data_IF_132293959760
#
_entry.id   IF_132293959760
#
_cell.length_a   1.000
_cell.length_b   1.000
_cell.length_c   1.000
_cell.angle_alpha   90.00
_cell.angle_beta   90.00
_cell.angle_gamma   90.00
#
_symmetry.space_group_name_H-M   'P 1'
#
loop_
_entity.id
_entity.type
_entity.pdbx_description
1 polymer ?
#
# COMPACT_ATOMS: atom_id res chain seq x y z
N UNK A 1 -12.76 24.32 5.18
CA UNK A 1 -11.75 24.30 6.27
C UNK A 1 -11.85 23.43 7.58
N UNK A 2 -11.64 22.94 8.39
CA UNK A 2 -11.37 22.20 9.45
C UNK A 2 -10.62 22.32 10.98
N UNK A 3 -11.58 22.60 11.69
CA UNK A 3 -11.36 23.76 13.19
C UNK A 3 -11.15 22.62 14.13
N UNK A 4 -10.07 22.24 14.59
CA UNK A 4 -9.89 21.38 16.10
C UNK A 4 -9.48 22.17 17.37
N UNK A 5 -10.23 22.31 18.59
CA UNK A 5 -9.56 23.17 19.45
C UNK A 5 -9.87 22.47 20.98
N UNK A 6 -8.70 22.05 21.31
CA UNK A 6 -8.50 21.71 22.89
C UNK A 6 -8.88 20.31 22.43
N UNK A 7 -9.10 19.13 21.17
CA UNK A 7 -9.24 18.34 20.91
C UNK A 7 -9.03 17.04 21.75
N UNK A 8 -9.74 15.89 22.78
CA UNK A 8 -9.46 15.16 23.67
C UNK A 8 -10.29 13.91 23.75
N UNK A 9 -9.66 12.69 23.61
CA UNK A 9 -10.49 11.56 23.46
C UNK A 9 -9.67 10.28 24.12
N UNK A 10 -10.14 9.13 24.19
CA UNK A 10 -10.10 7.78 24.92
C UNK A 10 -11.39 7.01 25.30
N UNK A 11 -10.77 5.92 23.83
CA UNK A 11 -11.61 5.09 23.98
C UNK A 11 -12.08 3.79 25.19
N UNK A 12 -11.05 3.70 26.10
CA UNK A 12 -11.76 3.09 27.69
C UNK A 12 -11.56 4.38 29.03
N UNK A 13 -11.36 5.00 28.64
CA UNK A 13 -11.36 6.42 29.66
C UNK A 13 -9.95 6.40 30.34
N UNK A 14 -9.08 5.22 30.36
CA UNK A 14 -7.96 5.06 30.88
C UNK A 14 -6.45 6.03 29.95
N UNK A 15 -6.75 5.60 29.25
CA UNK A 15 -5.33 6.02 28.08
C UNK A 15 -5.80 7.10 26.83
N UNK A 16 -5.09 8.17 27.49
CA UNK A 16 -5.76 9.40 26.61
C UNK A 16 -5.46 8.94 24.61
N UNK A 17 -6.57 9.09 24.00
CA UNK A 17 -5.71 8.86 22.34
C UNK A 17 -5.55 10.00 21.79
N UNK A 18 -6.48 11.25 22.12
CA UNK A 18 -5.89 12.41 21.61
C UNK A 18 -5.80 13.33 22.99
N UNK A 19 -4.85 14.45 23.18
CA UNK A 19 -4.40 14.84 24.24
C UNK A 19 -4.73 16.81 23.97
N UNK A 20 -5.62 17.30 24.04
CA UNK A 20 -5.49 18.79 23.74
C UNK A 20 -5.09 18.80 22.77
N UNK A 21 -5.63 18.60 21.04
CA UNK A 21 -5.23 18.81 19.98
C UNK A 21 -5.82 20.16 19.48
N UNK A 22 -4.72 21.12 18.79
CA UNK A 22 -5.19 22.57 18.28
C UNK A 22 -4.81 22.53 17.12
N UNK A 23 -5.96 22.37 15.91
CA UNK A 23 -5.58 22.28 14.56
C UNK A 23 -6.66 22.84 13.70
N UNK A 24 -5.94 23.44 12.80
CA UNK A 24 -6.77 24.26 11.60
C UNK A 24 -6.21 23.57 10.28
N UNK A 25 -7.03 23.15 9.60
CA UNK A 25 -6.77 23.03 7.99
C UNK A 25 -7.51 23.79 6.95
N UNK A 26 -6.82 24.18 6.77
CA UNK A 26 -7.62 25.44 5.47
C UNK A 26 -8.33 24.85 4.26
N UNK A 27 -9.20 25.27 3.85
CA UNK A 27 -9.95 24.80 1.96
C UNK A 27 -8.93 24.89 1.21
N UNK A 28 -8.99 23.77 0.41
CA UNK A 28 -8.32 23.36 -0.65
C UNK A 28 -6.83 23.41 -0.36
N UNK A 29 -6.54 22.78 1.11
CA UNK A 29 -5.35 22.77 1.57
C UNK A 29 -4.86 21.23 1.62
N UNK A 30 -3.66 20.62 1.18
CA UNK A 30 -3.31 19.10 0.78
C UNK A 30 -1.99 19.32 2.67
N UNK A 31 -2.86 18.52 3.21
CA UNK A 31 -2.43 18.91 5.10
C UNK A 31 -2.23 17.08 5.15
N UNK A 32 -0.83 16.80 5.81
CA UNK A 32 -0.25 15.46 6.09
C UNK A 32 0.00 15.24 7.61
N UNK A 33 -0.45 14.08 7.89
CA UNK A 33 -0.13 13.55 9.23
C UNK A 33 0.84 12.86 9.23
N UNK A 34 2.00 12.80 10.18
CA UNK A 34 3.13 12.07 10.34
C UNK A 34 2.93 11.28 11.27
N UNK A 35 3.82 10.05 12.17
CA UNK A 35 3.91 9.72 13.35
C UNK A 35 3.90 8.03 13.46
N UNK A 36 4.44 7.87 14.91
CA UNK A 36 4.57 6.42 14.77
C UNK A 36 3.11 6.09 15.34
N UNK A 37 3.01 4.23 15.09
CA UNK A 37 1.99 3.33 15.57
C UNK A 37 1.35 3.99 16.90
N UNK A 38 0.31 3.80 17.22
CA UNK A 38 -0.55 4.44 18.06
C UNK A 38 -0.24 6.18 18.71
N UNK A 39 0.03 6.99 17.74
CA UNK A 39 0.56 8.13 18.32
C UNK A 39 -0.88 8.99 17.73
N UNK A 40 -1.92 8.36 17.57
CA UNK A 40 -3.82 9.41 17.51
C UNK A 40 -3.90 9.79 16.24
N UNK A 41 -3.63 9.09 15.49
CA UNK A 41 -3.70 9.26 13.74
C UNK A 41 -4.35 8.78 13.45
N UNK A 42 -5.12 8.05 13.03
CA UNK A 42 -6.29 7.58 12.67
C UNK A 42 -7.46 7.91 13.66
N UNK A 43 -7.21 7.88 15.14
CA UNK A 43 -8.43 8.68 15.99
C UNK A 43 -8.42 9.59 15.40
N UNK A 44 -7.61 10.78 15.30
CA UNK A 44 -7.76 12.13 14.94
C UNK A 44 -8.65 12.48 13.49
N UNK A 45 -8.02 11.58 12.91
CA UNK A 45 -8.80 11.59 11.32
C UNK A 45 -10.35 11.10 11.09
N UNK A 46 -11.27 9.91 12.02
CA UNK A 46 -12.19 9.49 12.43
C UNK A 46 -13.24 10.92 13.16
N UNK A 47 -12.45 11.42 14.08
CA UNK A 47 -12.84 12.92 14.44
C UNK A 47 -13.34 13.78 13.28
N UNK A 48 -12.43 14.14 12.33
CA UNK A 48 -13.03 14.89 11.02
C UNK A 48 -14.14 14.63 10.19
N UNK A 49 -14.77 13.17 10.25
CA UNK A 49 -15.93 13.13 9.80
C UNK A 49 -16.84 12.72 10.43
N UNK A 50 -16.74 13.11 11.84
CA UNK A 50 -17.66 12.73 12.96
C UNK A 50 -17.81 11.07 13.05
N UNK A 51 -16.82 10.17 12.63
CA UNK A 51 -17.09 8.66 13.12
C UNK A 51 -16.72 8.87 14.33
N UNK A 52 -16.12 9.73 15.47
CA UNK A 52 -15.81 9.40 16.51
C UNK A 52 -16.01 11.12 17.65
N UNK A 53 -16.55 10.94 18.39
CA UNK A 53 -16.54 12.51 19.05
C UNK A 53 -16.29 12.50 20.26
N UNK A 54 -15.14 13.49 20.40
CA UNK A 54 -14.17 14.21 21.14
C UNK A 54 -15.16 13.86 22.52
N UNK A 55 -14.43 13.47 23.52
CA UNK A 55 -14.45 13.74 25.31
C UNK A 55 -14.40 15.12 25.52
N UNK A 56 -13.47 15.74 25.08
CA UNK A 56 -13.21 17.16 25.27
C UNK A 56 -13.17 17.97 24.14
N UNK A 57 -13.46 19.26 24.20
CA UNK A 57 -12.96 20.21 23.02
C UNK A 57 -13.99 19.74 22.08
N UNK A 58 -13.87 20.54 20.82
CA UNK A 58 -14.80 20.95 19.88
C UNK A 58 -13.98 20.65 18.59
N UNK A 59 -14.97 19.93 17.30
CA UNK A 59 -14.21 20.04 15.69
C UNK A 59 -15.23 20.23 15.05
N UNK A 60 -14.60 21.16 14.05
CA UNK A 60 -15.44 21.85 13.17
C UNK A 60 -15.44 21.53 11.76
N UNK A 61 -16.14 20.90 11.16
CA UNK A 61 -16.09 20.79 9.36
C UNK A 61 -17.11 21.83 8.19
N UNK A 62 -16.39 22.39 7.83
CA UNK A 62 -16.81 23.24 7.08
C UNK A 62 -18.02 23.98 7.90
N UNK A 63 -17.58 24.42 9.15
CA UNK A 63 -18.87 25.31 10.07
C UNK A 63 -19.50 24.85 10.99
N UNK A 64 -19.51 23.37 10.49
CA UNK A 64 -20.82 21.97 11.27
C UNK A 64 -20.20 21.50 12.38
N UNK A 65 -20.85 21.77 13.10
CA UNK A 65 -20.21 21.25 14.41
C UNK A 65 -19.86 19.31 14.81
N UNK A 66 -19.01 18.70 14.60
CA UNK A 66 -18.82 17.66 14.80
C UNK A 66 -19.75 16.47 15.85
N UNK A 67 -20.04 17.44 16.90
CA UNK A 67 -20.75 17.23 18.17
C UNK A 67 -22.56 16.93 17.79
N UNK A 68 -22.90 17.68 17.04
CA UNK A 68 -24.95 17.93 16.71
C UNK A 68 -24.72 16.63 15.97
N UNK A 69 -25.69 15.73 16.28
CA UNK A 69 -26.04 14.69 16.11
C UNK A 69 -26.85 14.50 14.69
N UNK A 70 -27.58 15.53 14.42
CA UNK A 70 -28.05 16.12 13.30
C UNK A 70 -27.42 16.83 11.79
N UNK A 71 -26.24 16.83 11.90
CA UNK A 71 -25.01 17.27 11.34
C UNK A 71 -24.12 16.33 10.57
N UNK A 72 -24.54 15.18 11.65
CA UNK A 72 -23.04 13.61 11.34
C UNK A 72 -23.23 13.43 9.79
N UNK A 73 -24.52 13.75 9.12
CA UNK A 73 -25.05 13.32 8.29
C UNK A 73 -24.08 14.21 6.99
N UNK A 74 -24.53 15.69 7.02
CA UNK A 74 -24.08 16.40 6.06
C UNK A 74 -22.55 16.51 6.21
N UNK A 75 -21.94 16.04 7.14
CA UNK A 75 -20.00 16.18 7.52
C UNK A 75 -19.77 15.27 6.98
N UNK A 76 -20.21 14.07 6.81
CA UNK A 76 -19.72 13.06 6.11
C UNK A 76 -20.03 12.99 4.64
N UNK A 77 -20.96 13.45 3.98
CA UNK A 77 -20.73 13.78 2.59
C UNK A 77 -19.80 14.69 2.47
N UNK A 78 -19.61 15.49 3.42
CA UNK A 78 -18.35 16.63 3.43
C UNK A 78 -17.19 15.56 2.98
N UNK A 79 -16.99 15.58 4.13
CA UNK A 79 -15.43 15.29 4.25
C UNK A 79 -15.99 13.49 4.19
N UNK A 80 -15.64 12.88 3.11
CA UNK A 80 -15.32 11.56 2.72
C UNK A 80 -14.05 10.61 2.79
N UNK A 81 -13.95 9.47 3.75
CA UNK A 81 -13.06 9.05 4.22
C UNK A 81 -12.50 7.58 3.37
N UNK A 82 -11.27 7.53 3.65
CA UNK A 82 -10.81 6.26 2.80
C UNK A 82 -10.26 5.61 4.46
N UNK A 83 -10.87 4.53 4.34
CA UNK A 83 -9.59 3.79 5.68
C UNK A 83 -8.57 2.95 5.45
N UNK A 84 -7.56 2.79 6.47
CA UNK A 84 -6.60 1.85 6.09
C UNK A 84 -6.51 0.03 5.66
N UNK A 85 -8.38 -0.37 5.91
CA UNK A 85 -7.86 -1.40 5.00
C UNK A 85 -9.13 -1.74 4.38
N UNK A 86 -9.26 -1.57 3.29
CA UNK A 86 -10.32 -1.65 2.78
C UNK A 86 -11.13 -2.83 2.54
N UNK A 87 -11.03 -3.63 3.04
CA UNK A 87 -11.92 -5.30 3.29
C UNK A 87 -12.90 -4.19 4.80
N UNK A 88 -12.70 -3.70 5.19
CA UNK A 88 -13.49 -2.64 6.07
C UNK A 88 -14.31 -1.68 5.22
N UNK A 89 -14.65 -1.32 4.21
CA UNK A 89 -14.79 -0.25 3.61
C UNK A 89 -16.09 -0.86 2.28
N UNK A 90 -15.74 -2.14 1.82
CA UNK A 90 -16.54 -2.60 0.87
C UNK A 90 -18.02 -3.00 1.56
N UNK A 91 -19.03 -2.66 0.95
CA UNK A 91 -20.57 -3.63 1.20
C UNK A 91 -20.99 -4.11 -0.09
N UNK A 92 -20.91 -4.09 -1.11
CA UNK A 92 -21.20 -4.12 -2.12
C UNK A 92 -20.21 -5.44 -2.83
N UNK A 93 -21.52 -6.40 -3.60
CA UNK A 93 -20.82 -8.11 -4.07
C UNK A 93 -19.91 -7.49 -5.43
N UNK A 94 -20.51 -6.37 -6.01
CA UNK A 94 -19.93 -6.04 -7.41
C UNK A 94 -19.36 -4.44 -7.44
N UNK A 95 -18.20 -4.16 -8.16
CA UNK A 95 -17.52 -3.08 -7.80
C UNK A 95 -17.86 -1.97 -8.15
N UNK A 96 -19.11 -1.87 -9.35
CA UNK A 96 -20.10 -0.61 -9.44
C UNK A 96 -21.20 -0.76 -8.40
N UNK A 97 -21.49 -1.19 -8.29
CA UNK A 97 -22.51 -1.17 -7.08
C UNK A 97 -22.03 -0.93 -5.67
N UNK A 98 -21.07 -1.21 -5.14
CA UNK A 98 -20.10 -0.29 -4.14
C UNK A 98 -19.50 0.93 -4.46
N UNK A 99 -19.32 1.32 -5.68
CA UNK A 99 -18.75 2.92 -5.95
C UNK A 99 -20.15 3.66 -5.87
N UNK A 100 -21.30 2.84 -6.27
CA UNK A 100 -22.90 3.57 -6.45
C UNK A 100 -23.56 4.00 -5.12
N UNK A 101 -22.72 3.06 -4.67
CA UNK A 101 -23.41 3.11 -2.37
C UNK A 101 -23.45 4.30 -1.91
N UNK A 102 -22.33 4.97 -1.98
CA UNK A 102 -22.41 6.34 -1.19
C UNK A 102 -23.02 7.10 -2.39
N UNK A 103 -22.96 7.40 -3.16
CA UNK A 103 -24.36 8.46 -3.92
C UNK A 103 -25.56 8.36 -4.18
N UNK A 104 -26.02 6.86 -3.54
CA UNK A 104 -27.55 6.17 -3.87
C UNK A 104 -27.68 6.74 -2.16
N UNK A 105 -27.38 6.57 -1.18
CA UNK A 105 -27.45 6.90 0.22
C UNK A 105 -27.28 8.82 0.12
N UNK A 106 -26.84 9.26 -0.68
CA UNK A 106 -27.51 10.68 -0.72
C UNK A 106 -28.46 11.32 -1.63
N UNK A 107 -29.25 10.44 -2.34
CA UNK A 107 -30.20 10.14 -3.24
C UNK A 107 -29.53 10.84 -4.46
N UNK A 108 -28.73 10.49 -5.30
CA UNK A 108 -28.09 11.42 -6.32
C UNK A 108 -29.11 10.60 -7.42
N UNK A 109 -29.90 10.94 -8.08
CA UNK A 109 -30.36 10.54 -9.76
C UNK A 109 -29.58 9.48 -10.08
N UNK A 110 -30.15 8.03 -10.51
CA UNK A 110 -29.17 7.45 -11.01
C UNK A 110 -28.78 7.53 -12.45
N UNK A 111 -29.30 8.48 -12.87
CA UNK A 111 -28.65 8.41 -14.36
C UNK A 111 -26.83 9.46 -14.01
N UNK A 112 -26.88 10.13 -13.40
CA UNK A 112 -25.54 10.90 -12.53
C UNK A 112 -25.13 10.35 -12.23
N UNK A 113 -25.40 8.62 -11.16
CA UNK A 113 -24.66 8.15 -10.50
C UNK A 113 -23.67 7.19 -11.56
N UNK A 114 -24.21 6.92 -12.27
CA UNK A 114 -24.13 5.70 -13.57
C UNK A 114 -22.96 6.42 -14.10
N UNK A 115 -23.18 7.81 -14.01
CA UNK A 115 -21.66 8.59 -15.10
C UNK A 115 -20.88 8.64 -14.17
N UNK A 116 -20.90 9.03 -12.47
CA UNK A 116 -19.76 9.68 -12.29
C UNK A 116 -19.04 8.05 -11.52
N UNK A 117 -19.65 6.79 -11.55
CA UNK A 117 -19.06 5.30 -11.29
C UNK A 117 -18.09 5.57 -12.52
N UNK A 118 -18.50 5.70 -13.80
CA UNK A 118 -17.33 5.29 -15.05
C UNK A 118 -16.56 6.41 -15.02
N UNK A 119 -16.84 7.36 -14.43
CA UNK A 119 -15.81 8.81 -13.90
C UNK A 119 -14.74 8.30 -13.38
N UNK A 120 -15.03 7.84 -11.92
CA UNK A 120 -14.05 7.60 -10.87
C UNK A 120 -13.49 6.52 -11.43
N UNK A 121 -14.30 5.20 -11.79
CA UNK A 121 -13.49 4.37 -11.75
C UNK A 121 -12.36 4.11 -13.13
N UNK A 122 -12.48 5.37 -13.87
CA UNK A 122 -11.17 5.49 -15.00
C UNK A 122 -10.13 5.97 -14.10
N UNK A 123 -10.98 7.45 -13.14
CA UNK A 123 -10.24 8.31 -12.57
C UNK A 123 -8.98 7.59 -11.61
N UNK A 124 -9.46 6.37 -11.25
CA UNK A 124 -8.38 5.45 -10.17
C UNK A 124 -7.88 3.81 -11.04
N UNK A 125 -8.11 4.48 -12.52
CA UNK A 125 -7.34 3.58 -13.04
C UNK A 125 -8.20 1.62 -13.26
N UNK A 126 -9.82 1.94 -12.83
CA UNK A 126 -10.49 0.26 -13.13
C UNK A 126 -11.11 0.43 -14.13
N UNK A 127 -10.96 0.66 -15.29
CA UNK A 127 -12.17 0.58 -16.19
C UNK A 127 -12.00 -0.48 -17.02
N UNK A 128 -13.11 -1.34 -16.83
CA UNK A 128 -13.46 -2.83 -17.41
C UNK A 128 -13.71 -3.23 -16.13
N UNK A 129 -13.42 -3.30 -14.74
CA UNK A 129 -13.72 -3.98 -13.82
C UNK A 129 -15.18 -3.71 -12.83
N UNK A 130 -16.04 -2.94 -13.82
CA UNK A 130 -17.57 -2.79 -13.19
C UNK A 130 -18.25 -3.94 -12.58
N UNK A 131 -18.36 -4.78 -13.28
CA UNK A 131 -19.16 -6.51 -12.91
C UNK A 131 -18.28 -7.01 -12.45
N UNK A 132 -16.81 -6.89 -11.93
CA UNK A 132 -15.87 -7.83 -11.07
C UNK A 132 -16.54 -7.64 -9.70
N UNK A 133 -16.28 -9.35 -9.05
CA UNK A 133 -16.92 -9.22 -7.96
C UNK A 133 -15.47 -8.37 -6.40
N UNK A 134 -16.02 -8.24 -5.81
CA UNK A 134 -15.17 -6.80 -4.90
C UNK A 134 -13.75 -7.99 -3.91
N UNK A 135 -14.39 -9.45 -3.50
CA UNK A 135 -13.67 -10.67 -3.12
C UNK A 135 -12.52 -10.87 -3.90
N UNK A 136 -12.80 -10.96 -5.43
CA UNK A 136 -11.56 -11.49 -6.00
C UNK A 136 -10.75 -10.41 -6.33
N UNK A 137 -11.10 -9.02 -5.98
CA UNK A 137 -9.36 -8.48 -6.41
C UNK A 137 -8.58 -8.34 -5.24
N UNK A 138 -7.39 -7.66 -6.10
CA UNK A 138 -6.28 -7.75 -5.56
C UNK A 138 -6.49 -6.89 -3.94
N UNK A 139 -5.57 -6.56 -2.78
CA UNK A 139 -5.74 -5.15 -2.22
C UNK A 139 -5.39 -3.76 -2.29
N UNK A 140 -4.57 -3.58 -3.44
CA UNK A 140 -4.57 -2.65 -4.09
C UNK A 140 -5.50 -2.29 -4.70
N UNK A 141 -6.09 -3.46 -5.75
CA UNK A 141 -7.71 -2.77 -6.37
C UNK A 141 -8.62 -2.89 -5.44
N UNK A 142 -8.64 -3.29 -4.28
CA UNK A 142 -9.71 -3.11 -3.38
C UNK A 142 -9.57 -1.70 -2.84
N UNK A 143 -8.13 -1.43 -2.37
CA UNK A 143 -8.22 0.39 -1.85
C UNK A 143 -8.04 1.09 -2.85
N UNK A 144 -8.45 1.12 -4.43
CA UNK A 144 -8.97 1.86 -5.41
C UNK A 144 -10.27 1.76 -5.71
N UNK A 145 -11.14 1.01 -5.16
CA UNK A 145 -11.98 0.55 -5.48
C UNK A 145 -12.86 1.42 -3.97
N UNK A 146 -12.73 1.38 -3.14
CA UNK A 146 -12.75 1.95 -1.62
C UNK A 146 -12.79 3.91 -2.11
N UNK A 147 -11.24 4.18 -2.58
CA UNK A 147 -10.73 5.28 -3.18
C UNK A 147 -11.81 6.38 -4.22
N UNK A 148 -12.20 5.10 -5.12
CA UNK A 148 -13.62 5.01 -5.86
C UNK A 148 -15.11 5.68 -5.54
N UNK A 149 -15.64 5.08 -4.59
CA UNK A 149 -16.49 4.66 -3.58
C UNK A 149 -16.43 6.10 -3.04
N UNK A 150 -15.69 6.54 -2.22
CA UNK A 150 -15.32 8.18 -1.44
C UNK A 150 -15.60 9.33 -2.65
N UNK A 151 -14.94 9.00 -3.61
CA UNK A 151 -14.75 10.02 -4.57
C UNK A 151 -16.19 10.34 -5.75
N UNK A 152 -17.16 9.22 -5.63
CA UNK A 152 -18.09 9.77 -6.35
C UNK A 152 -19.21 9.78 -5.40
N UNK A 153 -19.18 9.96 -4.22
CA UNK A 153 -19.73 11.38 -3.83
C UNK A 153 -19.54 12.86 -3.94
N UNK A 154 -18.50 13.26 -4.49
CA UNK A 154 -17.82 14.53 -4.45
C UNK A 154 -17.42 15.11 -3.12
N UNK A 155 -16.87 14.58 -2.31
CA UNK A 155 -16.82 15.26 -1.11
C UNK A 155 -16.14 16.60 -1.42
N UNK A 156 -15.67 17.77 -0.57
CA UNK A 156 -14.80 18.94 -0.05
C UNK A 156 -13.52 18.47 0.14
N UNK A 157 -13.42 17.45 1.26
CA UNK A 157 -12.58 16.89 2.20
C UNK A 157 -12.35 15.36 1.78
N UNK A 158 -11.30 15.12 1.63
CA UNK A 158 -10.65 13.77 1.23
C UNK A 158 -10.06 13.68 2.02
N UNK A 159 -10.23 12.42 3.31
CA UNK A 159 -9.32 12.11 4.26
C UNK A 159 -8.81 10.11 3.92
N UNK A 160 -7.41 10.44 3.59
CA UNK A 160 -6.82 9.57 3.65
C UNK A 160 -6.26 8.58 4.73
N UNK A 161 -6.99 7.38 5.33
CA UNK A 161 -5.88 7.47 6.67
C UNK A 161 -4.89 5.97 5.85
N UNK A 162 -3.88 5.99 5.95
CA UNK A 162 -2.80 5.25 5.52
C UNK A 162 -3.49 4.04 3.84
N UNK A 163 -3.96 4.63 2.93
CA UNK A 163 -4.63 4.66 1.80
C UNK A 163 -3.75 4.07 0.85
N UNK A 164 -2.25 4.35 1.06
CA UNK A 164 -1.20 4.46 -0.11
C UNK A 164 -0.51 3.15 0.79
N UNK A 165 -0.62 2.68 1.84
CA UNK A 165 0.28 1.16 2.56
C UNK A 165 -0.17 0.11 1.78
N UNK A 166 -1.10 -0.34 1.08
CA UNK A 166 -1.66 -1.92 1.09
C UNK A 166 -1.50 -1.93 -0.89
N UNK A 167 -0.70 -0.47 -1.45
CA UNK A 167 -0.06 -0.43 -3.05
C UNK A 167 0.89 -0.65 -3.23
N UNK A 168 1.42 -1.23 -4.11
CA UNK A 168 2.75 -1.12 -5.12
C UNK A 168 3.18 0.24 -5.54
N UNK A 169 4.22 0.14 -5.70
CA UNK A 169 5.05 2.02 -5.78
C UNK A 169 4.47 2.64 -7.30
N UNK A 170 3.65 1.58 -8.14
CA UNK A 170 3.16 2.11 -8.81
C UNK A 170 1.46 2.89 -8.38
N UNK A 171 1.13 1.87 -8.11
CA UNK A 171 -0.36 2.25 -7.58
C UNK A 171 -0.12 3.51 -6.43
N UNK A 172 0.80 3.79 -5.62
CA UNK A 172 0.96 4.74 -4.67
C UNK A 172 1.30 5.83 -5.60
N UNK A 173 2.21 5.83 -6.72
CA UNK A 173 2.42 7.20 -7.72
C UNK A 173 0.76 7.42 -8.28
N UNK A 174 0.06 6.37 -8.62
CA UNK A 174 -1.35 6.66 -8.96
C UNK A 174 -2.03 7.24 -7.91
N UNK A 175 -2.10 6.98 -7.04
CA UNK A 175 -2.72 7.58 -5.87
C UNK A 175 -2.41 9.25 -6.09
N UNK A 176 -0.99 9.63 -5.32
CA UNK A 176 -0.40 10.58 -5.06
C UNK A 176 -0.87 11.71 -6.61
N UNK A 177 -0.75 10.57 -7.66
CA UNK A 177 -0.79 11.94 -8.77
C UNK A 177 -2.81 12.29 -8.89
N UNK A 178 -3.47 11.30 -8.67
CA UNK A 178 -4.91 11.50 -8.64
C UNK A 178 -5.04 12.49 -7.24
N UNK A 179 -4.44 12.90 -6.35
CA UNK A 179 -4.70 13.56 -4.87
C UNK A 179 -4.15 15.12 -5.56
N UNK A 180 -2.95 15.48 -6.24
CA UNK A 180 -2.35 16.15 -6.82
C UNK A 180 -4.17 17.07 -8.12
N UNK A 181 -4.30 16.15 -8.84
CA UNK A 181 -5.05 16.49 -10.12
C UNK A 181 -6.68 17.03 -9.38
N UNK A 182 -6.94 16.32 -7.85
CA UNK A 182 -8.25 16.77 -7.08
C UNK A 182 -7.68 18.07 -6.43
N UNK A 183 -6.49 18.28 -5.17
CA UNK A 183 -6.27 19.50 -4.98
C UNK A 183 -6.17 20.71 -5.63
N UNK A 184 -5.75 20.49 -7.25
CA UNK A 184 -5.50 21.32 -8.13
C UNK A 184 -6.81 22.02 -8.47
N UNK A 185 -8.16 20.76 -8.35
CA UNK A 185 -9.23 21.51 -8.11
C UNK A 185 -10.13 22.09 -7.13
N UNK A 186 -8.92 22.70 -6.33
CA UNK A 186 -9.63 23.13 -4.63
C UNK A 186 -10.11 22.20 -3.34
N UNK A 187 -10.30 20.65 -3.62
CA UNK A 187 -10.62 19.90 -2.79
C UNK A 187 -9.40 19.80 -1.96
N UNK A 188 -10.10 19.73 -0.21
CA UNK A 188 -9.19 19.85 0.82
C UNK A 188 -8.43 18.25 0.74
N UNK A 189 -7.19 18.04 0.53
CA UNK A 189 -6.49 16.60 1.52
C UNK A 189 -5.92 16.65 2.73
N UNK A 190 -6.31 15.06 3.63
CA UNK A 190 -5.85 15.03 4.39
C UNK A 190 -5.46 13.55 4.61
N UNK A 191 -4.02 13.77 4.45
CA UNK A 191 -3.64 12.62 4.46
C UNK A 191 -2.46 11.75 5.77
N UNK A 192 -3.31 10.67 6.13
CA UNK A 192 -1.89 9.87 7.27
C UNK A 192 -1.26 8.97 6.29
N UNK A 193 -0.08 9.01 6.39
CA UNK A 193 1.24 8.26 5.48
C UNK A 193 2.35 8.07 6.77
N UNK A 194 3.16 6.75 6.17
CA UNK A 194 4.20 6.53 6.39
C UNK A 194 5.29 7.02 5.85
N UNK A 195 4.88 7.49 4.76
CA UNK A 195 5.91 7.51 3.39
C UNK A 195 6.34 9.16 3.56
N UNK A 196 7.75 8.94 3.33
CA UNK A 196 8.15 10.15 3.81
C UNK A 196 8.24 11.70 2.64
N UNK A 197 8.19 10.12 1.17
CA UNK A 197 7.85 11.46 0.03
C UNK A 197 6.88 11.53 -0.08
N UNK A 198 5.50 11.25 0.18
CA UNK A 198 4.20 11.95 0.15
C UNK A 198 3.85 12.89 1.04
N UNK A 199 4.51 13.04 2.43
CA UNK A 199 4.37 14.29 2.90
C UNK A 199 5.31 15.29 2.38
N UNK A 200 6.17 15.04 1.82
CA UNK A 200 7.09 16.11 0.92
C UNK A 200 6.11 16.89 -0.24
N UNK A 201 5.38 16.02 -0.89
CA UNK A 201 4.42 16.55 -1.53
C UNK A 201 3.03 17.78 -0.73
N UNK A 202 2.80 17.55 0.44
CA UNK A 202 1.75 17.92 1.20
C UNK A 202 2.24 19.56 1.18
N UNK A 203 1.56 20.57 1.62
CA UNK A 203 1.26 22.45 2.04
C UNK A 203 1.94 22.16 3.21
N UNK A 204 1.10 21.42 3.98
CA UNK A 204 1.73 21.53 5.49
C UNK A 204 1.62 19.88 6.44
N UNK A 205 2.56 19.83 7.19
CA UNK A 205 2.79 18.68 7.68
C UNK A 205 2.58 18.67 9.10
N UNK A 206 1.84 17.71 9.88
CA UNK A 206 1.89 17.73 11.51
C UNK A 206 2.67 16.38 11.52
N UNK A 207 3.24 16.27 12.76
CA UNK A 207 3.79 15.06 13.47
C UNK A 207 2.98 14.72 14.59
N UNK A 208 2.48 13.60 14.79
CA UNK A 208 1.92 13.28 15.83
C UNK A 208 2.55 12.91 16.88
N UNK A 209 2.63 12.58 18.03
CA UNK A 209 2.84 11.56 18.91
C UNK A 209 2.27 11.67 20.61
N UNK A 210 2.22 10.68 21.18
CA UNK A 210 1.35 10.34 21.99
C UNK A 210 0.72 11.28 22.16
N UNK A 211 -0.75 11.35 21.41
CA UNK A 211 -1.93 11.91 21.05
C UNK A 211 -1.60 13.70 20.95
N UNK A 212 -0.43 14.23 20.97
CA UNK A 212 -0.22 15.41 20.90
C UNK A 212 0.30 15.95 19.29
N UNK A 213 0.26 17.36 19.03
CA UNK A 213 1.11 17.45 18.21
C UNK A 213 2.35 17.97 18.12
N UNK A 214 2.98 17.05 17.64
CA UNK A 214 4.98 17.68 18.37
C UNK A 214 5.79 18.18 17.38
N UNK A 215 5.36 18.82 15.87
CA UNK A 215 5.52 19.22 15.12
C UNK A 215 4.66 20.16 14.30
N UNK A 216 4.53 21.22 13.41
CA UNK A 216 4.13 21.06 12.61
C UNK A 216 4.53 22.58 11.83
N UNK A 217 4.39 22.32 10.48
CA UNK A 217 4.70 23.65 9.67
C UNK A 217 4.91 22.62 8.17
N UNK A 218 5.60 23.45 7.29
CA UNK A 218 5.71 22.80 5.77
C UNK A 218 6.93 21.97 5.94
N UNK A 219 6.50 20.95 4.68
CA UNK A 219 7.39 20.11 4.40
C UNK A 219 8.93 19.89 4.91
N UNK A 220 9.44 21.61 4.37
CA UNK A 220 10.60 21.92 4.40
C UNK A 220 11.24 22.27 5.35
N UNK A 221 10.36 22.85 6.32
CA UNK A 221 10.47 22.69 7.79
C UNK A 221 10.69 21.72 8.71
N UNK A 222 9.73 20.78 8.58
CA UNK A 222 10.00 19.70 9.02
C UNK A 222 10.58 18.58 9.06
N UNK A 223 10.16 18.21 7.75
CA UNK A 223 11.25 16.60 7.31
C UNK A 223 12.76 17.40 7.16
N UNK A 224 13.65 18.10 6.97
CA UNK A 224 15.10 17.98 6.91
C UNK A 224 15.26 18.34 8.56
N UNK A 225 14.17 18.38 9.63
CA UNK A 225 14.72 18.20 10.97
C UNK A 225 15.46 16.66 11.61
N UNK A 226 16.65 16.72 10.86
CA UNK A 226 16.85 15.17 11.10
C UNK A 226 16.60 13.61 12.66
N UNK A 227 17.36 15.01 13.34
CA UNK A 227 17.77 14.43 14.65
C UNK A 227 16.38 14.35 15.43
N UNK A 228 15.28 15.51 15.37
CA UNK A 228 13.93 15.40 15.82
C UNK A 228 13.07 14.37 15.52
N UNK A 229 12.93 14.31 13.74
CA UNK A 229 12.60 13.40 13.29
C UNK A 229 13.14 11.91 13.91
N UNK A 230 14.13 11.40 13.91
CA UNK A 230 15.14 10.14 14.61
C UNK A 230 14.57 9.84 16.33
N UNK A 231 14.18 11.12 17.02
CA UNK A 231 13.49 10.97 18.49
C UNK A 231 12.19 10.37 18.24
N UNK A 232 11.85 10.70 17.75
CA UNK A 232 10.20 10.52 17.00
C UNK A 232 10.03 9.18 16.13
N UNK A 233 10.78 8.38 16.16
CA UNK A 233 11.20 6.90 15.40
C UNK A 233 10.70 7.09 13.88
N UNK A 234 11.13 8.38 13.53
CA UNK A 234 10.48 8.50 11.80
C UNK A 234 11.47 8.55 11.08
N UNK A 235 11.47 8.17 9.64
CA UNK A 235 12.39 8.42 8.63
C UNK A 235 12.59 9.90 7.99
N UNK A 236 13.26 10.32 7.64
CA UNK A 236 14.06 11.22 6.27
C UNK A 236 13.56 10.91 4.67
N UNK A 237 12.49 11.94 4.07
CA UNK A 237 13.09 11.59 2.73
C UNK A 237 14.44 10.93 2.45
N UNK A 238 14.40 10.15 1.28
CA UNK A 238 15.80 9.67 0.66
C UNK A 238 16.51 10.96 0.03
N UNK A 239 15.75 12.03 -0.70
CA UNK A 239 16.86 12.76 -1.05
C UNK A 239 17.44 13.64 0.15
N UNK A 240 16.76 14.02 1.36
CA UNK A 240 17.60 14.28 2.65
C UNK A 240 18.67 13.68 3.03
N UNK A 241 18.34 12.26 3.17
CA UNK A 241 19.49 11.00 3.40
C UNK A 241 20.51 11.55 2.15
N UNK A 242 20.58 11.27 1.06
CA UNK A 242 21.44 11.72 -0.09
C UNK A 242 22.09 13.53 0.31
N UNK A 243 21.36 14.30 0.64
CA UNK A 243 21.75 15.48 0.73
C UNK A 243 22.55 15.69 2.14
N UNK A 244 22.62 15.06 2.97
CA UNK A 244 22.90 14.81 3.74
C UNK A 244 24.87 14.03 3.87
N UNK A 245 24.25 12.91 3.19
CA UNK A 245 25.73 12.20 2.55
C UNK A 245 26.36 13.30 1.58
N UNK A 246 26.46 13.59 0.72
CA UNK A 246 26.60 14.85 -0.11
C UNK A 246 27.77 15.51 0.99
N UNK A 247 26.89 16.12 1.66
CA UNK A 247 27.67 17.17 2.66
C UNK A 247 28.94 16.51 3.36
N UNK A 248 28.39 15.03 3.95
CA UNK A 248 29.47 15.03 4.61
C UNK A 248 30.80 14.74 3.87
N UNK A 249 30.80 14.37 2.37
CA UNK A 249 31.74 14.33 1.70
C UNK A 249 32.48 15.42 1.26
N UNK A 250 32.28 17.09 1.66
CA UNK A 250 32.25 18.15 1.22
C UNK A 250 31.69 18.20 -0.10
N UNK A 251 30.64 17.65 -0.70
CA UNK A 251 29.68 18.41 -1.63
C UNK A 251 28.62 19.39 -1.23
N UNK A 252 28.84 21.14 -1.96
CA UNK A 252 27.97 21.75 -1.16
C UNK A 252 26.46 22.11 -2.04
N UNK A 253 25.68 20.81 -1.20
CA UNK A 253 24.01 20.84 -1.77
C UNK A 253 23.36 21.13 -0.18
N UNK A 254 22.69 21.94 -0.63
CA UNK A 254 21.36 22.42 0.18
C UNK A 254 20.82 20.76 0.33
N UNK A 255 19.89 20.75 1.61
CA UNK A 255 18.71 19.86 1.92
C UNK A 255 17.72 20.27 1.26
N UNK A 256 17.07 19.30 0.35
CA UNK A 256 16.20 19.30 -0.61
C UNK A 256 15.26 17.91 -0.03
N UNK A 257 13.94 17.92 0.13
CA UNK A 257 12.88 17.72 0.80
C UNK A 257 12.22 16.51 -0.66
N UNK A 258 12.13 17.33 -1.38
CA UNK A 258 11.66 16.65 -2.77
C UNK A 258 12.71 16.09 -3.84
N UNK A 259 12.50 14.75 -4.29
CA UNK A 259 13.77 14.01 -5.13
C UNK A 259 14.26 14.83 -6.52
N UNK A 260 13.10 15.59 -6.76
CA UNK A 260 13.47 16.37 -8.39
C UNK A 260 14.24 17.68 -7.90
N UNK A 261 14.10 18.26 -6.85
CA UNK A 261 14.71 19.76 -6.21
C UNK A 261 16.20 19.09 -6.05
N UNK A 262 16.24 17.86 -5.49
CA UNK A 262 17.54 17.47 -5.17
C UNK A 262 18.51 16.86 -6.27
N UNK A 263 17.67 16.74 -7.61
CA UNK A 263 18.07 16.31 -8.70
C UNK A 263 18.70 17.81 -9.47
N UNK A 264 17.95 18.86 -9.14
CA UNK A 264 18.12 19.63 -9.69
C UNK A 264 19.38 20.24 -9.14
N UNK A 265 19.35 20.31 -8.13
CA UNK A 265 20.96 21.09 -6.39
C UNK A 265 21.63 20.39 -6.75
N UNK A 266 21.79 18.94 -7.12
CA UNK A 266 22.89 18.57 -7.47
C UNK A 266 23.68 18.69 -9.09
N UNK A 267 22.43 18.68 -9.80
CA UNK A 267 22.66 19.62 -11.24
C UNK A 267 23.48 20.76 -11.74
N UNK A 268 23.06 21.70 -10.61
CA UNK A 268 23.70 23.15 -10.40
C UNK A 268 24.87 23.09 -10.00
N UNK A 269 25.33 22.05 -8.66
CA UNK A 269 26.63 22.09 -8.05
C UNK A 269 27.20 21.19 -9.10
N UNK A 270 27.27 20.56 -10.02
CA UNK A 270 28.38 19.68 -10.73
C UNK A 270 28.59 20.97 -12.10
N UNK A 271 27.90 21.58 -12.33
CA UNK A 271 27.63 22.93 -13.23
C UNK A 271 28.51 23.49 -12.81
N UNK A 272 28.62 24.21 -11.57
CA UNK A 272 29.56 24.93 -10.67
C UNK A 272 31.14 24.43 -10.91
N UNK A 273 31.15 23.69 -10.41
CA UNK A 273 32.55 22.82 -10.75
C UNK A 273 33.03 22.51 -11.69
N UNK A 274 32.25 22.93 -12.97
CA UNK A 274 32.76 22.92 -14.23
C UNK A 274 32.97 21.34 -15.03
N UNK A 275 32.35 20.36 -14.05
CA UNK A 275 32.33 18.90 -14.21
C UNK A 275 31.28 18.98 -15.27
N UNK A 276 31.83 18.51 -16.24
CA UNK A 276 31.17 18.26 -17.56
C UNK A 276 30.59 17.09 -17.43
N UNK A 277 29.31 16.49 -17.26
CA UNK A 277 28.11 15.34 -16.82
C UNK A 277 29.10 14.22 -17.79
N UNK A 278 30.01 13.36 -17.05
CA UNK A 278 30.20 12.32 -17.73
C UNK A 278 29.11 11.14 -18.16
N UNK A 279 28.92 11.41 -19.47
CA UNK A 279 27.97 10.71 -20.53
C UNK A 279 27.37 10.08 -19.67
N UNK A 280 26.27 9.64 -18.88
CA UNK A 280 25.72 9.07 -18.20
C UNK A 280 25.55 7.96 -19.08
N UNK A 281 26.80 6.94 -19.28
CA UNK A 281 26.88 5.79 -19.72
C UNK A 281 25.81 4.53 -19.12
N UNK A 282 24.52 5.11 -19.97
CA UNK A 282 23.23 4.24 -20.22
C UNK A 282 23.75 2.92 -20.11
N UNK A 283 23.96 2.58 -18.44
CA UNK A 283 24.15 1.06 -18.67
C UNK A 283 23.20 0.72 -19.12
N UNK A 284 23.57 -0.53 -19.70
CA UNK A 284 22.29 -0.95 -20.56
C UNK A 284 21.69 -1.80 -19.37
N UNK A 285 20.53 -1.77 -18.75
CA UNK A 285 19.77 -2.04 -18.13
C UNK A 285 19.85 -3.73 -19.36
N UNK A 286 20.98 -4.82 -18.46
CA UNK A 286 21.35 -5.71 -19.19
C UNK A 286 19.68 -6.58 -18.89
N UNK A 287 18.65 -6.25 -19.96
CA UNK A 287 17.38 -7.30 -19.69
C UNK A 287 17.39 -8.77 -19.91
N UNK A 288 18.32 -9.74 -20.16
CA UNK A 288 18.71 -10.45 -20.48
C UNK A 288 19.64 -11.65 -19.91
N UNK A 289 20.24 -10.81 -18.36
CA UNK A 289 21.06 -11.89 -17.12
C UNK A 289 20.65 -12.09 -16.60
N UNK A 290 19.29 -12.52 -15.47
CA UNK A 290 18.99 -13.02 -14.76
C UNK A 290 18.55 -14.34 -15.07
N UNK A 291 19.86 -14.97 -16.05
CA UNK A 291 19.96 -16.52 -16.06
C UNK A 291 21.12 -16.23 -14.89
N UNK A 292 20.82 -16.97 -13.99
CA UNK A 292 21.45 -17.12 -12.93
C UNK A 292 23.11 -17.31 -13.26
N UNK A 293 23.73 -16.47 -12.76
CA UNK A 293 24.92 -16.40 -12.91
C UNK A 293 25.13 -17.31 -11.59
N UNK A 294 24.72 -18.42 -11.40
CA UNK A 294 25.10 -19.52 -10.14
C UNK A 294 26.94 -19.16 -10.70
N UNK A 295 27.54 -18.47 -10.06
CA UNK A 295 29.10 -18.56 -9.59
C UNK A 295 29.07 -20.05 -9.91
N UNK A 296 29.84 -20.82 -10.43
CA UNK A 296 30.38 -21.82 -10.39
C UNK A 296 30.92 -22.68 -9.17
N UNK A 297 30.06 -22.97 -8.09
CA UNK A 297 29.65 -23.16 -6.85
C UNK A 297 29.70 -25.11 -7.10
N UNK A 298 30.58 -25.93 -6.77
CA UNK A 298 30.33 -27.42 -6.47
C UNK A 298 29.23 -27.48 -6.80
N UNK A 299 28.56 -28.74 -7.30
CA UNK A 299 27.22 -29.29 -7.55
C UNK A 299 26.69 -29.42 -5.63
N UNK A 300 25.44 -28.65 -5.40
CA UNK A 300 25.14 -28.02 -4.24
C UNK A 300 24.72 -29.88 -3.50
N UNK A 301 25.78 -30.06 -2.66
CA UNK A 301 25.04 -31.68 -2.06
C UNK A 301 23.47 -31.66 -1.26
N UNK A 302 22.88 -32.51 -2.20
CA UNK A 302 21.61 -32.50 -1.84
C UNK A 302 21.08 -32.45 -0.30
N UNK A 303 21.92 -32.96 0.47
CA UNK A 303 21.62 -32.44 1.48
C UNK A 303 21.28 -31.09 2.58
N UNK A 304 21.94 -30.12 1.66
CA UNK A 304 21.49 -28.86 2.02
C UNK A 304 20.21 -27.70 1.45
N UNK A 305 19.83 -28.02 0.52
CA UNK A 305 18.43 -28.30 0.08
C UNK A 305 17.48 -28.40 0.89
N UNK A 306 16.64 -27.13 1.75
CA UNK A 306 15.36 -26.88 1.80
C UNK A 306 14.42 -27.18 1.63
N UNK A 307 14.37 -26.12 0.18
CA UNK A 307 13.17 -25.98 -0.04
C UNK A 307 13.63 -26.41 -1.70
N UNK A 308 12.61 -26.93 -2.53
CA UNK A 308 12.92 -26.72 -3.98
C UNK A 308 11.37 -26.88 -4.24
N UNK A 309 11.10 -26.38 -5.98
CA UNK A 309 9.79 -25.91 -6.61
C UNK A 309 10.84 -26.16 -7.77
N UNK A 310 9.95 -26.74 -8.49
CA UNK A 310 10.09 -27.51 -10.06
C UNK A 310 9.16 -27.01 -10.85
N UNK A 311 9.35 -26.35 -12.13
CA UNK A 311 8.21 -26.21 -13.11
C UNK A 311 6.49 -25.81 -12.48
N UNK A 312 6.71 -25.38 -11.27
CA UNK A 312 5.71 -25.07 -10.88
C UNK A 312 4.64 -24.06 -11.34
N UNK A 313 3.18 -24.52 -11.56
CA UNK A 313 2.61 -23.84 -12.33
C UNK A 313 0.69 -23.90 -11.65
N UNK A 314 0.21 -22.92 -11.61
CA UNK A 314 -1.03 -22.77 -10.01
C UNK A 314 -2.21 -21.40 -10.72
N UNK A 315 -2.75 -22.05 -10.61
CA UNK A 315 -4.08 -20.88 -11.17
C UNK A 315 -5.60 -21.10 -10.40
N UNK A 316 -6.31 -20.19 -9.77
CA UNK A 316 -7.32 -19.95 -8.85
C UNK A 316 -8.63 -20.33 -9.72
N UNK A 317 -8.57 -20.23 -10.87
CA UNK A 317 -9.81 -20.12 -12.09
C UNK A 317 -9.77 -21.06 -13.11
N UNK A 318 -8.94 -21.51 -13.02
CA UNK A 318 -8.76 -23.36 -14.34
C UNK A 318 -9.09 -24.39 -13.59
N UNK A 319 -10.10 -24.77 -14.22
CA UNK A 319 -10.65 -26.56 -14.28
C UNK A 319 -9.06 -27.34 -14.75
N UNK A 320 -9.44 -28.22 -14.27
CA UNK A 320 -8.34 -29.53 -15.24
C UNK A 320 -8.54 -29.61 -16.93
N UNK A 321 -9.78 -29.24 -16.87
CA UNK A 321 -9.86 -29.27 -18.54
C UNK A 321 -9.60 -28.20 -19.38
N UNK A 322 -9.55 -27.32 -18.64
CA UNK A 322 -9.38 -25.83 -19.51
C UNK A 322 -7.63 -25.45 -19.47
N UNK A 323 -7.34 -26.32 -18.09
CA UNK A 323 -5.99 -25.78 -18.25
C UNK A 323 -5.09 -26.88 -19.68
N UNK A 324 -5.64 -28.02 -19.55
CA UNK A 324 -5.12 -28.85 -20.86
C UNK A 324 -5.77 -28.01 -22.17
N UNK A 325 -6.82 -27.41 -22.24
CA UNK A 325 -7.02 -26.46 -23.71
C UNK A 325 -6.10 -25.61 -23.72
N UNK A 326 -5.90 -24.88 -22.60
CA UNK A 326 -4.91 -23.62 -22.78
C UNK A 326 -3.39 -23.83 -23.52
N UNK A 327 -2.75 -25.24 -22.75
CA UNK A 327 -1.55 -25.65 -23.00
C UNK A 327 -1.71 -26.03 -24.68
N UNK A 328 -2.46 -27.08 -24.88
CA UNK A 328 -2.62 -26.99 -26.56
C UNK A 328 -2.93 -25.63 -27.41
N UNK A 329 -3.50 -24.63 -26.89
CA UNK A 329 -3.78 -23.40 -27.90
C UNK A 329 -2.11 -23.10 -27.67
N UNK A 330 -1.27 -22.64 -26.55
CA UNK A 330 -0.31 -22.21 -26.50
C UNK A 330 0.76 -23.00 -27.09
N UNK A 331 0.87 -24.28 -27.53
CA UNK A 331 1.86 -25.32 -28.22
C UNK A 331 1.37 -24.80 -29.74
N UNK A 332 0.58 -23.96 -30.09
CA UNK A 332 -0.11 -24.20 -31.55
C UNK A 332 0.05 -23.03 -31.90
N UNK A 333 0.16 -21.96 -30.94
CA UNK A 333 0.29 -20.24 -31.66
C UNK A 333 1.94 -19.85 -31.46
N UNK A 334 2.86 -20.79 -31.24
CA UNK A 334 4.31 -20.96 -31.21
C UNK A 334 4.85 -19.81 -30.49
N UNK A 335 6.08 -20.49 -30.25
CA UNK A 335 7.14 -20.07 -29.03
C UNK A 335 7.69 -18.89 -29.34
N UNK A 336 7.26 -17.45 -30.38
CA UNK A 336 7.16 -16.22 -31.03
C UNK A 336 7.00 -15.13 -30.00
N UNK A 337 6.01 -15.59 -28.73
CA UNK A 337 6.17 -14.26 -28.10
C UNK A 337 7.05 -14.14 -26.39
N UNK A 338 8.23 -14.55 -26.66
CA UNK A 338 9.36 -14.11 -25.61
C UNK A 338 8.70 -13.29 -24.44
N UNK A 339 7.76 -12.15 -25.11
CA UNK A 339 7.07 -11.16 -23.84
C UNK A 339 6.41 -11.52 -23.41
N UNK A 340 5.93 -12.95 -23.08
CA UNK A 340 5.11 -13.89 -22.36
C UNK A 340 5.45 -14.46 -21.02
N UNK A 341 7.15 -14.08 -21.12
CA UNK A 341 7.95 -15.25 -19.70
C UNK A 341 7.76 -13.56 -18.71
N UNK A 342 7.67 -12.53 -18.56
CA UNK A 342 7.46 -11.44 -17.79
C UNK A 342 6.03 -10.77 -17.66
N UNK A 343 5.17 -11.74 -17.74
CA UNK A 343 3.73 -11.22 -18.04
C UNK A 343 3.07 -10.74 -17.04
N UNK A 344 2.81 -9.66 -16.90
CA UNK A 344 1.59 -8.79 -16.25
C UNK A 344 1.03 -9.00 -17.53
N UNK A 345 -0.07 -10.24 -18.22
CA UNK A 345 -0.95 -10.21 -18.92
C UNK A 345 -1.96 -10.38 -17.61
N UNK A 346 -2.44 -8.74 -17.60
CA UNK A 346 -4.10 -9.20 -16.76
C UNK A 346 -5.03 -10.15 -17.03
N UNK A 347 -5.21 -10.69 -18.16
CA UNK A 347 -5.99 -11.66 -18.99
C UNK A 347 -5.50 -13.43 -18.17
N UNK A 348 -4.34 -13.54 -17.98
CA UNK A 348 -3.17 -14.63 -17.55
C UNK A 348 -4.17 -15.59 -16.83
N UNK A 349 -5.03 -16.80 -16.59
CA UNK A 349 -5.10 -17.38 -15.71
C UNK A 349 -4.94 -17.55 -14.35
N UNK A 350 -3.54 -17.56 -14.63
CA UNK A 350 -2.27 -18.54 -14.20
C UNK A 350 -1.75 -17.51 -13.27
N UNK A 351 -1.83 -17.71 -11.63
CA UNK A 351 -1.25 -17.30 -9.98
C UNK A 351 0.37 -17.30 -10.19
N UNK A 352 0.40 -18.64 -10.29
CA UNK A 352 1.95 -19.36 -10.86
C UNK A 352 2.34 -19.80 -12.36
N UNK A 353 3.40 -19.97 -12.95
CA UNK A 353 3.61 -20.42 -14.28
C UNK A 353 4.96 -20.34 -14.24
N UNK A 354 5.54 -21.88 -14.30
CA UNK A 354 6.04 -22.43 -14.72
C UNK A 354 7.66 -21.90 -13.92
N UNK A 355 7.17 -21.84 -12.61
CA UNK A 355 8.38 -21.23 -11.45
C UNK A 355 9.14 -22.29 -10.94
N UNK A 356 10.69 -22.05 -11.03
CA UNK A 356 11.47 -23.07 -10.33
C UNK A 356 12.46 -22.22 -9.44
N UNK A 357 12.77 -22.59 -8.27
CA UNK A 357 13.04 -21.99 -6.72
C UNK A 357 13.78 -23.03 -6.11
N UNK A 358 14.96 -22.56 -5.48
CA UNK A 358 15.91 -23.52 -4.88
C UNK A 358 15.74 -22.61 -3.46
N UNK A 359 15.64 -23.13 -2.35
CA UNK A 359 15.92 -22.31 -1.04
C UNK A 359 16.76 -23.22 -0.13
N UNK A 360 18.49 -22.99 0.03
CA UNK A 360 19.53 -23.68 0.86
C UNK A 360 19.01 -23.32 2.55
N UNK A 361 19.93 -24.22 3.28
CA UNK A 361 19.91 -24.21 4.71
C UNK A 361 20.40 -22.51 4.84
N UNK A 362 19.32 -21.69 5.72
CA UNK A 362 20.28 -20.43 6.27
C UNK A 362 20.58 -19.78 5.42
N UNK A 363 19.67 -19.65 4.10
CA UNK A 363 19.58 -18.54 3.22
C UNK A 363 18.28 -17.42 3.60
N UNK A 364 18.57 -16.24 3.22
CA UNK A 364 17.89 -15.62 3.48
C UNK A 364 17.93 -15.04 1.97
N UNK A 365 16.36 -15.57 1.56
CA UNK A 365 15.80 -15.43 0.20
C UNK A 365 14.91 -14.13 0.00
N UNK A 366 15.14 -13.21 -0.69
CA UNK A 366 14.00 -11.93 -0.86
C UNK A 366 12.99 -12.34 -2.46
N UNK A 367 11.56 -12.03 -1.88
CA UNK A 367 10.82 -12.45 -3.29
C UNK A 367 10.32 -10.79 -3.42
N UNK A 368 11.28 -10.47 -4.61
CA UNK A 368 10.46 -8.85 -4.85
C UNK A 368 9.52 -9.04 -6.24
N UNK A 369 8.48 -8.04 -6.27
CA UNK A 369 7.70 -8.34 -7.17
C UNK A 369 6.21 -7.34 -6.86
N UNK A 370 5.37 -6.65 -8.28
CA UNK A 370 4.54 -5.97 -7.80
C UNK A 370 3.33 -7.01 -7.44
N UNK A 371 1.77 -6.17 -6.79
CA UNK A 371 0.85 -6.64 -6.21
C UNK A 371 0.39 -7.98 -7.36
N UNK A 372 -0.24 -8.70 -7.31
CA UNK A 372 -0.94 -9.75 -7.84
C UNK A 372 0.14 -10.54 -8.53
N UNK A 373 1.58 -10.53 -8.65
CA UNK A 373 2.25 -10.97 -9.50
C UNK A 373 2.55 -12.51 -8.74
N UNK A 374 1.96 -12.82 -7.58
CA UNK A 374 2.17 -14.67 -7.13
C UNK A 374 2.34 -14.82 -5.93
N UNK A 375 3.70 -13.63 -5.52
CA UNK A 375 4.35 -13.92 -3.80
C UNK A 375 3.67 -14.67 -3.09
N UNK A 376 2.37 -14.15 -2.70
CA UNK A 376 1.62 -14.70 -1.63
C UNK A 376 1.50 -16.37 -2.00
N UNK A 377 0.82 -16.64 -3.61
CA UNK A 377 0.68 -17.85 -3.90
C UNK A 377 1.83 -19.00 -3.63
N UNK A 378 3.40 -18.58 -4.12
CA UNK A 378 4.07 -19.26 -4.02
C UNK A 378 4.89 -19.14 -2.30
N UNK A 379 4.66 -18.32 -1.73
CA UNK A 379 4.78 -18.82 -0.42
C UNK A 379 3.72 -19.91 0.10
N UNK A 380 2.72 -20.10 -0.17
CA UNK A 380 1.55 -20.93 0.10
C UNK A 380 2.30 -22.45 -0.09
N UNK A 381 2.73 -22.20 -1.09
CA UNK A 381 3.46 -23.47 -2.13
C UNK A 381 4.13 -24.31 -1.31
N UNK A 382 5.09 -23.22 -0.22
CA UNK A 382 6.34 -23.52 0.34
C UNK A 382 6.09 -24.50 1.85
N UNK A 383 4.60 -24.08 2.19
CA UNK A 383 4.35 -24.80 3.46
C UNK A 383 2.94 -25.61 3.47
N UNK A 384 2.88 -25.90 2.18
CA UNK A 384 2.04 -26.81 1.23
C UNK A 384 0.53 -26.91 1.98
N UNK A 385 0.28 -25.47 2.44
CA UNK A 385 -1.16 -24.40 2.26
C UNK A 385 -1.74 -24.78 0.98
N UNK A 386 -1.09 -24.60 -0.46
CA UNK A 386 -1.88 -24.77 -1.64
C UNK A 386 -0.81 -26.04 -1.80
N UNK A 387 -1.28 -26.76 -3.08
CA UNK A 387 -0.73 -27.83 -3.98
C UNK A 387 -0.78 -27.08 -5.57
N UNK A 388 0.61 -27.40 -5.95
CA UNK A 388 0.80 -27.17 -6.98
C UNK A 388 -0.34 -28.41 -8.22
N UNK A 389 -0.58 -27.77 -9.15
CA UNK A 389 -1.43 -27.85 -10.39
C UNK A 389 -0.19 -28.91 -11.31
N UNK A 390 0.73 -28.39 -11.10
CA UNK A 390 2.01 -29.07 -12.41
C UNK A 390 2.85 -28.70 -11.54
N UNK A 391 4.06 -29.17 -12.19
CA UNK A 391 5.50 -29.54 -11.66
C UNK A 391 5.18 -29.81 -10.07
N UNK A 392 6.48 -30.15 -9.18
CA UNK A 392 6.74 -30.79 -8.13
C UNK A 392 7.44 -29.29 -6.84
N UNK A 393 6.71 -29.74 -5.42
CA UNK A 393 7.17 -28.85 -4.45
C UNK A 393 7.67 -29.84 -3.26
N UNK A 394 9.43 -29.83 -3.09
CA UNK A 394 9.41 -30.08 -1.54
C UNK A 394 10.12 -29.65 -0.68
N UNK A 395 9.79 -29.66 0.37
CA UNK A 395 10.28 -29.11 1.69
C UNK A 395 10.88 -29.82 3.00
N UNK A 396 11.83 -29.62 3.06
CA UNK A 396 12.89 -30.67 4.31
C UNK A 396 13.01 -32.19 3.37
N UNK A 397 13.38 -32.29 2.45
CA UNK A 397 13.02 -33.67 1.85
C UNK A 397 11.38 -34.38 1.31
N UNK A 398 10.27 -33.81 1.95
CA UNK A 398 9.17 -34.08 1.78
C UNK A 398 8.73 -33.80 0.65
N UNK A 399 7.70 -34.53 0.08
CA UNK A 399 6.99 -34.25 -1.33
C UNK A 399 5.52 -33.64 -0.41
N UNK A 400 5.71 -32.25 -0.91
CA UNK A 400 4.27 -31.54 -1.00
C UNK A 400 2.92 -32.12 -1.15
N UNK A 401 2.88 -32.71 -2.43
CA UNK A 401 2.02 -33.59 -3.26
C UNK A 401 1.71 -34.45 -2.42
N UNK A 402 1.78 -35.36 -1.89
CA UNK A 402 1.67 -36.21 -0.24
C UNK A 402 1.28 -35.74 0.88
N UNK A 403 -0.05 -36.08 1.15
CA UNK A 403 -1.02 -35.60 2.22
C UNK A 403 -0.18 -35.67 3.39
N UNK A 404 0.36 -37.12 3.92
CA UNK A 404 1.13 -37.19 5.10
C UNK A 404 2.39 -35.98 5.52
N UNK A 405 2.68 -35.48 4.01
CA UNK A 405 3.99 -35.27 4.00
C UNK A 405 3.91 -33.40 3.95
N UNK A 406 2.86 -33.19 3.41
CA UNK A 406 2.04 -31.90 3.76
C UNK A 406 1.96 -31.28 5.24
N UNK A 407 1.66 -32.64 5.76
CA UNK A 407 0.91 -32.17 7.19
C UNK A 407 2.29 -32.09 8.15
N UNK A 408 3.22 -33.18 8.02
CA UNK A 408 4.46 -32.76 8.83
C UNK A 408 5.33 -31.35 8.11
N UNK A 409 5.64 -31.15 6.99
CA UNK A 409 5.99 -29.21 6.57
C UNK A 409 5.19 -28.56 7.44
N UNK A 410 4.23 -28.68 7.37
CA UNK A 410 3.20 -27.06 8.16
C UNK A 410 3.57 -27.13 9.66
N UNK A 411 3.88 -28.05 10.22
CA UNK A 411 4.64 -28.26 11.48
C UNK A 411 6.07 -27.68 11.55
N UNK A 412 6.80 -27.73 10.87
CA UNK A 412 8.16 -27.22 10.89
C UNK A 412 8.29 -25.88 9.60
N UNK A 413 7.58 -25.54 8.59
CA UNK A 413 7.48 -24.19 8.40
C UNK A 413 6.41 -23.63 8.58
N UNK A 414 7.01 -22.61 9.35
CA UNK A 414 5.81 -21.22 9.56
C UNK A 414 5.79 -20.16 8.59
N UNK A 415 4.30 -19.68 8.49
CA UNK A 415 4.16 -18.99 7.59
C UNK A 415 3.37 -17.90 8.21
N UNK A 416 4.04 -16.16 8.25
CA UNK A 416 3.32 -15.41 8.86
C UNK A 416 2.35 -14.72 7.92
N UNK A 417 1.05 -14.20 7.63
CA UNK A 417 0.43 -13.38 6.37
C UNK A 417 0.47 -11.85 6.64
N UNK A 418 0.35 -11.96 5.59
CA UNK A 418 0.02 -10.07 5.85
C UNK A 418 -0.84 -9.05 6.69
N UNK A 419 -1.98 -10.10 6.99
CA UNK A 419 -2.98 -9.86 8.07
C UNK A 419 -2.74 -10.55 8.90
N UNK A 420 -2.26 -9.83 10.32
CA UNK A 420 -2.24 -10.77 11.98
C UNK A 420 -3.27 -11.50 12.13
N UNK A 421 -4.68 -10.26 11.97
CA UNK A 421 -5.89 -10.50 12.47
C UNK A 421 -6.58 -11.94 11.89
N UNK A 422 -5.97 -13.02 10.93
CA UNK A 422 -6.53 -13.72 10.31
C UNK A 422 -5.58 -14.72 10.62
N UNK A 423 -4.52 -14.88 11.70
CA UNK A 423 -3.49 -15.80 12.45
C UNK A 423 -4.11 -16.05 14.31
N UNK A 424 -4.39 -14.84 15.03
CA UNK A 424 -5.08 -14.77 15.99
C UNK A 424 -6.16 -15.43 16.31
N UNK A 425 -6.51 -15.99 17.12
CA UNK A 425 -7.92 -17.15 17.29
C UNK A 425 -7.91 -16.47 18.86
N UNK A 426 -6.82 -16.65 19.70
CA UNK A 426 -7.72 -16.39 20.91
C UNK A 426 -7.71 -15.07 21.63
N UNK A 427 -8.65 -14.73 22.78
CA UNK A 427 -8.54 -13.92 23.57
C UNK A 427 -7.26 -13.15 24.49
N UNK A 428 -6.81 -13.82 24.35
CA UNK A 428 -5.19 -13.40 25.37
C UNK A 428 -4.04 -13.94 24.28
N UNK A 429 -2.96 -12.75 24.50
CA UNK A 429 -1.97 -13.58 23.58
C UNK A 429 -1.17 -14.51 24.52
N UNK A 430 -1.33 -14.99 25.71
CA UNK A 430 -1.03 -16.00 26.09
C UNK A 430 -1.17 -17.68 25.43
N UNK A 431 -3.08 -17.26 25.63
CA UNK A 431 -3.44 -18.18 24.86
C UNK A 431 -3.19 -18.44 23.53
N UNK A 432 -3.11 -17.31 22.52
CA UNK A 432 -2.66 -17.91 21.16
C UNK A 432 -0.94 -17.89 21.15
N UNK A 433 -0.14 -17.59 21.81
CA UNK A 433 0.58 -18.40 21.52
C UNK A 433 1.17 -19.80 21.92
N UNK A 434 0.33 -20.55 22.80
CA UNK A 434 0.24 -21.25 23.32
C UNK A 434 -0.63 -22.44 22.62
N UNK A 435 -1.25 -21.42 21.47
CA UNK A 435 -2.13 -22.46 20.42
C UNK A 435 -1.37 -23.81 19.63
N UNK A 436 0.00 -23.11 18.99
CA UNK A 436 0.57 -24.00 17.95
C UNK A 436 1.45 -25.07 19.24
#
# INVERSE_FOLDING_TARGET
>A
MIECRGVSFSYDGAAQALDGIDLNIEDGEFFCILGGNGSGKSTFAKHLNALLQPDAGSVRVNGMDASDPELVYDIRSTAGMVFQNPDDQLVATLVEDDVAFGPENLGVESAQIAQRVREVLKAVGLVGFERHETHALSGGQKQRVALAGVLAMEPRVLILDEASSMLDPRGRKGLMKACHALHDRGMTIVMITHFMEEAAEADRVAVFQAGRVAMLGTPDEILTRADELEQLNLDMPASCCLGRALRAKGVPVHAQVREADMVAEISRVYAERGMTNPAVRSMPLRPDTVAAESAAADEPDASDLVIELSHVSYSYSLSARERRRWHKRSAAEGASNKQALWGNDPSSPWALRNVSLTVRRGEFLGLAGHTGSGKSTLVQHLNGLIRPQEGSVYALGLDLANKKDAAAVKAKVGVVFQYPERQLFAETVAQDVAFG
#
